data_IF_100923599098
#
_entry.id   IF_100923599098
#
_cell.length_a   1.000
_cell.length_b   1.000
_cell.length_c   1.000
_cell.angle_alpha   90.00
_cell.angle_beta   90.00
_cell.angle_gamma   90.00
#
_symmetry.space_group_name_H-M   'P 1'
#
loop_
_entity.id
_entity.type
_entity.pdbx_description
1 polymer ?
#
# COMPACT_ATOMS: atom_id res chain seq x y z
N UNK A 1 56.53 30.43 0.93
CA UNK A 1 55.53 29.80 0.31
C UNK A 1 55.15 28.32 0.27
N UNK A 2 56.06 27.30 1.10
CA UNK A 2 56.36 25.79 0.79
C UNK A 2 55.69 25.47 2.46
N UNK A 3 55.05 26.55 2.92
CA UNK A 3 54.90 26.61 4.62
C UNK A 3 53.50 27.02 4.38
N UNK A 4 52.91 28.12 3.73
CA UNK A 4 51.72 28.07 3.65
C UNK A 4 50.46 27.20 2.84
N UNK A 5 51.03 26.75 2.24
CA UNK A 5 50.75 25.96 1.02
C UNK A 5 50.25 24.52 1.86
N UNK A 6 51.18 23.89 2.52
CA UNK A 6 50.75 22.84 4.00
C UNK A 6 49.77 23.38 4.57
N UNK A 7 49.69 24.38 5.11
CA UNK A 7 48.49 24.68 5.95
C UNK A 7 47.26 24.66 5.44
N UNK A 8 47.64 25.25 4.17
CA UNK A 8 45.98 25.26 3.87
C UNK A 8 46.06 24.29 3.12
N UNK A 9 46.09 23.15 2.99
CA UNK A 9 45.72 21.98 2.33
C UNK A 9 45.22 21.14 3.36
N UNK A 10 45.73 21.13 4.77
CA UNK A 10 45.18 20.42 5.92
C UNK A 10 43.86 21.06 6.68
N UNK A 11 43.80 22.16 6.48
CA UNK A 11 42.51 22.92 6.61
C UNK A 11 41.22 22.46 5.95
N UNK A 12 41.63 22.20 4.43
CA UNK A 12 40.65 21.71 2.95
C UNK A 12 40.43 20.61 3.79
N UNK A 13 41.24 19.12 4.08
CA UNK A 13 40.97 18.13 4.65
C UNK A 13 40.05 17.88 6.22
N UNK A 14 39.95 18.78 6.63
CA UNK A 14 39.23 18.89 7.82
C UNK A 14 37.62 19.57 7.59
N UNK A 15 37.76 20.48 6.83
CA UNK A 15 36.33 20.74 5.70
C UNK A 15 35.73 20.10 5.17
N UNK A 16 36.16 19.03 4.29
CA UNK A 16 35.36 17.96 3.65
C UNK A 16 35.17 16.79 4.92
N UNK A 17 35.65 16.78 6.15
CA UNK A 17 35.47 15.87 7.43
C UNK A 17 34.19 16.19 7.83
N UNK A 18 33.58 17.23 7.10
CA UNK A 18 32.17 18.05 7.81
C UNK A 18 30.91 18.09 7.06
N UNK A 19 31.11 16.77 5.77
CA UNK A 19 30.41 17.04 4.69
C UNK A 19 29.78 15.19 5.94
N UNK A 20 28.67 16.06 6.85
CA UNK A 20 28.13 15.30 7.76
C UNK A 20 27.69 13.98 7.10
N UNK A 21 27.79 12.68 7.44
CA UNK A 21 26.61 11.79 7.60
C UNK A 21 25.82 12.19 7.80
N UNK A 22 24.82 12.36 7.17
CA UNK A 22 22.97 12.70 7.45
C UNK A 22 22.96 11.00 7.56
N UNK A 23 23.34 10.42 8.76
CA UNK A 23 22.06 9.22 9.07
C UNK A 23 20.84 10.38 9.44
N UNK A 24 19.97 10.60 8.34
CA UNK A 24 18.61 11.03 8.59
C UNK A 24 18.31 9.92 9.93
N UNK A 25 17.86 11.06 11.05
CA UNK A 25 17.10 9.84 11.81
C UNK A 25 15.73 9.74 10.65
N UNK A 26 15.01 8.81 11.61
CA UNK A 26 13.69 8.15 11.16
C UNK A 26 12.91 8.47 12.18
N UNK A 27 11.55 8.40 11.57
CA UNK A 27 10.43 9.66 11.74
C UNK A 27 10.28 9.16 13.38
N UNK A 28 9.22 10.14 14.13
CA UNK A 28 9.07 9.66 15.37
C UNK A 28 7.58 9.51 15.27
N UNK A 29 6.66 8.76 16.03
CA UNK A 29 5.55 8.02 16.01
C UNK A 29 4.78 9.49 15.39
N UNK A 30 4.70 10.01 16.34
CA UNK A 30 3.60 11.06 16.21
C UNK A 30 3.97 12.06 14.72
N UNK A 31 4.82 11.95 14.66
CA UNK A 31 5.26 12.90 13.03
C UNK A 31 4.07 11.89 12.06
N UNK A 32 4.85 10.59 12.21
CA UNK A 32 3.97 9.68 11.22
C UNK A 32 2.66 9.05 11.38
N UNK A 33 2.29 9.51 12.88
CA UNK A 33 0.29 8.59 12.89
C UNK A 33 -0.63 9.20 12.11
N UNK A 34 -0.64 10.19 11.99
CA UNK A 34 -2.06 10.58 10.59
C UNK A 34 -1.83 9.88 9.68
N UNK A 35 -0.25 10.06 8.73
CA UNK A 35 -0.25 8.94 7.77
C UNK A 35 -0.31 7.22 8.23
N UNK A 36 0.00 6.57 9.10
CA UNK A 36 -0.66 5.64 9.43
C UNK A 36 -2.04 5.16 9.58
N UNK A 37 -2.72 5.87 10.07
CA UNK A 37 -4.02 6.02 10.22
C UNK A 37 -5.00 6.14 8.92
N UNK A 38 -4.64 7.23 8.01
CA UNK A 38 -5.04 7.95 6.72
C UNK A 38 -4.45 6.01 5.75
N UNK A 39 -3.67 5.33 5.75
CA UNK A 39 -2.80 4.32 4.45
C UNK A 39 -3.79 2.92 5.13
N UNK A 40 -3.65 3.28 6.16
CA UNK A 40 -4.25 1.63 7.20
C UNK A 40 -5.80 1.71 7.09
N UNK A 41 -6.38 2.72 7.14
CA UNK A 41 -8.10 2.93 7.01
C UNK A 41 -8.36 2.58 5.43
N UNK A 42 -7.68 3.75 4.40
CA UNK A 42 -7.54 3.04 3.04
C UNK A 42 -7.11 1.69 2.42
N UNK A 43 -6.22 1.71 3.00
CA UNK A 43 -5.82 -0.37 3.42
C UNK A 43 -6.99 -1.28 3.37
N UNK A 44 -7.49 -0.81 4.51
CA UNK A 44 -8.84 -1.81 5.09
C UNK A 44 -10.08 -1.87 4.20
N UNK A 45 -10.19 -0.59 2.94
CA UNK A 45 -11.20 -0.63 2.01
C UNK A 45 -10.81 -1.32 1.22
N UNK A 46 -9.56 -1.06 0.70
CA UNK A 46 -9.11 -1.72 -0.47
C UNK A 46 -9.03 -3.87 -0.31
N UNK A 47 -9.11 -3.77 1.33
CA UNK A 47 -9.05 -5.17 1.11
C UNK A 47 -9.67 -5.99 0.61
N UNK A 48 -11.04 -5.32 0.99
CA UNK A 48 -13.20 -5.53 1.10
C UNK A 48 -12.77 -5.72 -0.38
N UNK A 49 -11.95 -4.91 -1.20
CA UNK A 49 -11.88 -5.25 -2.61
C UNK A 49 -11.40 -5.54 -3.45
N UNK A 50 -10.05 -6.49 -2.29
CA UNK A 50 -9.71 -7.52 -2.92
C UNK A 50 -9.56 -8.73 -2.52
N UNK A 51 -10.04 -9.21 -1.25
CA UNK A 51 -10.19 -9.99 -0.82
C UNK A 51 -11.55 -10.62 0.11
N UNK A 52 -12.58 -9.87 0.08
CA UNK A 52 -13.40 -9.11 0.43
C UNK A 52 -14.73 -9.53 -0.30
N UNK A 53 -15.98 -8.79 0.06
CA UNK A 53 -16.94 -9.08 -0.90
C UNK A 53 -16.64 -8.31 -2.38
N UNK A 54 -15.64 -7.46 -2.79
CA UNK A 54 -15.36 -6.82 -3.95
C UNK A 54 -16.40 -5.81 -3.98
N UNK A 55 -16.57 -5.51 -5.61
CA UNK A 55 -17.51 -4.06 -5.55
C UNK A 55 -18.87 -4.23 -5.97
N UNK A 56 -19.76 -3.89 -5.26
CA UNK A 56 -21.39 -3.89 -5.70
C UNK A 56 -21.47 -4.34 -7.12
N UNK A 57 -22.08 -5.03 -7.57
CA UNK A 57 -22.43 -5.43 -9.28
C UNK A 57 -23.91 -5.09 -9.25
N UNK A 58 -24.29 -4.56 -10.70
CA UNK A 58 -25.35 -5.18 -11.23
C UNK A 58 -25.76 -6.88 -11.51
N UNK A 59 -26.66 -7.01 -10.76
CA UNK A 59 -26.65 -8.47 -10.95
C UNK A 59 -26.88 -9.09 -12.18
N UNK A 60 -27.76 -10.37 -12.20
CA UNK A 60 -27.81 -11.18 -13.65
C UNK A 60 -28.29 -10.29 -14.77
N UNK A 61 -28.36 -9.18 -14.73
CA UNK A 61 -29.32 -8.73 -15.98
C UNK A 61 -28.24 -7.94 -16.94
N UNK A 62 -27.17 -8.17 -16.68
CA UNK A 62 -25.77 -7.65 -17.57
C UNK A 62 -24.52 -8.50 -17.56
N UNK A 63 -24.08 -9.43 -18.02
CA UNK A 63 -23.77 -10.13 -18.03
C UNK A 63 -22.88 -11.52 -19.06
N UNK A 64 -21.16 -11.19 -19.27
CA UNK A 64 -20.76 -12.45 -20.07
C UNK A 64 -20.76 -13.55 -18.94
N UNK A 65 -20.17 -14.69 -19.38
CA UNK A 65 -20.44 -15.80 -18.55
C UNK A 65 -19.66 -15.93 -17.39
N UNK A 66 -18.47 -15.16 -17.29
CA UNK A 66 -17.65 -15.36 -16.22
C UNK A 66 -17.46 -13.97 -15.12
N UNK A 67 -17.98 -12.98 -15.78
CA UNK A 67 -17.99 -11.54 -15.52
C UNK A 67 -19.16 -10.57 -15.36
N UNK A 68 -19.45 -10.35 -13.70
CA UNK A 68 -20.98 -9.12 -13.74
C UNK A 68 -20.24 -7.68 -13.89
N UNK A 69 -21.43 -6.84 -14.26
CA UNK A 69 -20.40 -5.14 -14.70
C UNK A 69 -20.83 -4.46 -13.18
N UNK A 70 -19.85 -4.24 -12.71
CA UNK A 70 -19.85 -2.99 -11.24
C UNK A 70 -20.75 -2.01 -11.74
N UNK A 71 -22.06 -1.88 -10.51
CA UNK A 71 -22.85 -0.80 -9.83
C UNK A 71 -21.52 0.75 -9.61
N UNK A 72 -21.25 1.03 -10.88
CA UNK A 72 -20.93 2.51 -10.42
C UNK A 72 -21.30 3.46 -9.74
N UNK A 73 -22.96 3.44 -9.55
CA UNK A 73 -23.69 4.42 -8.77
C UNK A 73 -23.32 4.20 -7.31
N UNK A 74 -23.17 3.02 -6.84
CA UNK A 74 -23.07 2.22 -5.92
C UNK A 74 -21.94 2.29 -5.22
N UNK A 75 -20.47 2.39 -5.99
CA UNK A 75 -18.84 1.90 -6.00
C UNK A 75 -18.44 3.27 -5.54
N UNK A 76 -17.42 3.21 -4.68
CA UNK A 76 -16.15 3.64 -4.94
C UNK A 76 -15.33 4.19 -6.34
N UNK A 77 -15.40 3.15 -7.10
CA UNK A 77 -14.56 3.17 -8.33
C UNK A 77 -15.45 2.87 -9.29
N UNK A 78 -15.26 3.72 -10.80
CA UNK A 78 -15.65 3.34 -11.66
C UNK A 78 -14.87 2.82 -12.56
N UNK A 79 -13.70 2.80 -12.78
CA UNK A 79 -12.92 2.30 -13.87
C UNK A 79 -11.57 1.20 -13.19
N UNK A 80 -10.86 0.31 -14.09
CA UNK A 80 -9.95 -0.20 -13.66
C UNK A 80 -8.67 0.51 -13.23
N UNK A 81 -8.59 1.69 -13.62
CA UNK A 81 -7.52 3.08 -13.26
C UNK A 81 -7.46 3.62 -11.90
N UNK A 82 -8.48 3.61 -11.86
CA UNK A 82 -8.99 4.16 -10.71
C UNK A 82 -8.63 3.56 -9.21
N UNK A 83 -8.90 2.19 -9.64
CA UNK A 83 -8.96 1.14 -8.66
C UNK A 83 -7.06 0.66 -8.28
N UNK A 84 -6.51 0.74 -9.42
CA UNK A 84 -5.12 0.71 -10.06
C UNK A 84 -4.44 2.20 -8.58
N UNK A 85 -4.83 3.21 -9.22
CA UNK A 85 -4.55 4.79 -8.81
C UNK A 85 -5.08 4.56 -7.38
N UNK A 86 -5.83 4.28 -6.38
CA UNK A 86 -6.21 3.68 -5.14
C UNK A 86 -5.07 3.02 -4.46
N UNK A 87 -4.74 1.59 -5.01
CA UNK A 87 -3.49 0.84 -4.63
C UNK A 87 -1.74 1.77 -4.79
N UNK A 88 -2.10 2.40 -6.02
CA UNK A 88 -0.70 3.03 -5.46
C UNK A 88 -0.16 4.05 -4.48
N UNK A 89 -1.62 4.62 -4.45
CA UNK A 89 -1.88 5.81 -3.67
C UNK A 89 -1.48 4.61 -1.96
N UNK A 90 -2.10 4.14 -1.63
CA UNK A 90 -1.61 3.17 -0.71
C UNK A 90 -0.39 2.92 -0.49
N UNK A 91 0.23 1.79 -1.49
CA UNK A 91 1.10 0.67 -1.22
C UNK A 91 2.60 1.03 -1.96
N UNK A 92 3.73 0.81 -1.44
CA UNK A 92 4.69 0.72 -2.33
C UNK A 92 4.58 0.07 -3.85
N UNK A 93 5.48 0.49 -4.72
CA UNK A 93 5.06 0.09 -5.93
C UNK A 93 5.65 -1.21 -6.22
N UNK A 94 6.52 -1.65 -5.12
CA UNK A 94 7.04 -2.84 -5.49
C UNK A 94 5.51 -4.20 -4.90
N UNK A 95 4.60 -3.85 -4.07
CA UNK A 95 4.26 -4.32 -3.17
C UNK A 95 2.82 -4.45 -4.28
N UNK A 96 2.72 -2.99 -5.14
CA UNK A 96 1.27 -3.01 -6.06
C UNK A 96 1.63 -3.96 -7.15
N UNK A 97 2.66 -4.12 -7.76
CA UNK A 97 3.22 -4.98 -8.54
C UNK A 97 2.29 -6.34 -8.69
N UNK A 98 2.57 -7.31 -7.19
CA UNK A 98 1.92 -8.16 -7.10
C UNK A 98 0.39 -8.42 -6.80
N UNK A 99 -0.18 -7.27 -6.18
CA UNK A 99 -1.62 -6.98 -5.76
C UNK A 99 -2.41 -6.76 -7.12
N UNK A 100 -1.67 -5.49 -7.92
CA UNK A 100 -1.94 -5.47 -9.57
C UNK A 100 -2.41 -6.43 -10.63
N UNK A 101 -1.08 -7.69 -10.39
CA UNK A 101 -0.87 -8.89 -11.38
C UNK A 101 -1.99 -10.01 -11.31
N UNK A 102 -2.16 -10.11 -10.06
CA UNK A 102 -3.17 -10.91 -9.10
C UNK A 102 -4.70 -10.08 -9.48
N UNK A 103 -5.17 -9.33 -9.26
CA UNK A 103 -6.55 -8.73 -9.22
C UNK A 103 -6.74 -8.19 -11.16
N UNK A 104 -5.82 -8.00 -11.89
CA UNK A 104 -6.00 -7.48 -13.44
C UNK A 104 -5.74 -8.59 -13.85
N UNK A 105 -4.72 -8.96 -13.94
CA UNK A 105 -4.30 -9.93 -14.82
C UNK A 105 -4.61 -11.52 -14.99
N UNK A 106 -4.67 -11.95 -13.59
CA UNK A 106 -4.89 -13.37 -13.44
C UNK A 106 -3.63 -13.98 -13.28
N UNK A 107 -4.05 -15.47 -12.69
CA UNK A 107 -2.29 -15.98 -12.76
C UNK A 107 -2.60 -17.77 -13.52
N UNK A 108 -1.98 -17.54 -14.34
CA UNK A 108 -1.59 -18.90 -15.10
C UNK A 108 -0.68 -19.69 -15.06
N UNK A 109 -0.55 -21.06 -14.83
CA UNK A 109 0.79 -21.95 -14.42
C UNK A 109 0.60 -23.42 -15.40
N UNK A 110 1.12 -23.88 -14.97
CA UNK A 110 1.23 -25.34 -15.40
C UNK A 110 0.39 -26.80 -14.79
N UNK A 111 -0.52 -25.92 -13.54
CA UNK A 111 -1.47 -26.63 -12.97
C UNK A 111 -2.90 -25.93 -13.42
N UNK A 112 -3.35 -24.76 -13.45
CA UNK A 112 -4.15 -24.01 -14.11
C UNK A 112 -4.27 -22.83 -14.23
N UNK A 113 -5.43 -21.97 -14.49
CA UNK A 113 -5.20 -20.42 -14.47
C UNK A 113 -6.19 -20.31 -13.71
N UNK A 114 -6.11 -18.74 -12.80
CA UNK A 114 -6.77 -18.15 -11.87
C UNK A 114 -7.02 -17.39 -12.14
N UNK A 115 -8.42 -16.65 -12.89
CA UNK A 115 -9.15 -15.53 -13.58
C UNK A 115 -8.69 -13.96 -12.48
N UNK A 116 -8.35 -13.29 -13.55
CA UNK A 116 -8.45 -11.88 -12.53
C UNK A 116 -9.84 -11.34 -11.83
N UNK A 117 -9.66 -11.14 -10.55
CA UNK A 117 -10.59 -10.58 -10.17
C UNK A 117 -11.84 -9.39 -11.22
N UNK A 118 -10.70 -8.33 -11.39
CA UNK A 118 -11.04 -7.35 -12.08
C UNK A 118 -11.00 -7.36 -13.68
N UNK A 119 -11.93 -7.24 -14.73
CA UNK A 119 -11.71 -6.53 -15.87
C UNK A 119 -12.27 -5.70 -16.59
N UNK A 120 -11.99 -5.09 -17.66
CA UNK A 120 -12.64 -4.14 -18.38
C UNK A 120 -13.31 -4.60 -19.80
N UNK A 121 -14.22 -3.99 -20.48
CA UNK A 121 -15.13 -4.72 -21.40
C UNK A 121 -14.26 -4.09 -22.64
N UNK A 122 -14.67 -4.08 -24.03
CA UNK A 122 -14.31 -3.43 -24.97
C UNK A 122 -15.05 -2.17 -24.91
N UNK A 123 -15.78 -1.29 -23.87
CA UNK A 123 -16.18 -0.11 -23.82
C UNK A 123 -15.43 0.78 -22.58
N UNK A 124 -14.81 -0.17 -22.18
CA UNK A 124 -13.89 0.59 -20.75
C UNK A 124 -14.49 0.09 -19.02
N UNK A 125 -15.92 -0.91 -19.61
CA UNK A 125 -16.30 -0.56 -18.14
C UNK A 125 -15.83 -1.88 -17.21
N UNK A 126 -16.33 -1.42 -16.25
CA UNK A 126 -15.17 -2.75 -14.87
C UNK A 126 -16.30 -3.52 -14.87
N UNK A 127 -15.87 -4.91 -14.76
CA UNK A 127 -16.06 -5.83 -14.57
C UNK A 127 -15.42 -6.65 -13.28
N UNK A 128 -16.61 -7.09 -12.23
CA UNK A 128 -16.14 -8.28 -11.40
C UNK A 128 -16.42 -9.95 -11.52
N UNK A 129 -15.13 -10.80 -11.28
CA UNK A 129 -15.29 -12.30 -11.04
C UNK A 129 -16.92 -12.54 -10.37
N UNK A 130 -17.72 -13.29 -11.53
CA UNK A 130 -18.63 -13.65 -10.59
C UNK A 130 -18.52 -14.87 -9.64
N UNK A 131 -17.58 -15.80 -9.67
CA UNK A 131 -17.26 -16.63 -8.36
C UNK A 131 -16.35 -16.36 -8.03
N UNK A 132 -16.04 -14.99 -7.39
CA UNK A 132 -14.96 -14.20 -6.43
C UNK A 132 -16.10 -14.81 -5.15
N UNK A 133 -15.12 -14.82 -4.28
CA UNK A 133 -15.36 -15.77 -2.73
C UNK A 133 -14.56 -14.80 -1.82
N UNK A 134 -15.21 -14.22 -0.48
CA UNK A 134 -14.44 -13.45 0.55
C UNK A 134 -13.58 -14.53 1.21
N UNK A 135 -12.11 -14.22 1.25
CA UNK A 135 -11.26 -15.15 2.34
C UNK A 135 -11.15 -14.24 3.56
N UNK A 136 -11.61 -13.19 3.44
CA UNK A 136 -11.13 -12.35 4.52
C UNK A 136 -12.15 -13.20 5.92
N UNK A 137 -11.23 -13.50 7.01
CA UNK A 137 -12.10 -13.76 8.01
C UNK A 137 -13.46 -13.61 8.76
N UNK A 138 -13.07 -12.00 8.63
CA UNK A 138 -14.44 -11.02 9.02
C UNK A 138 -13.70 -9.73 9.17
N UNK A 139 -14.23 -9.16 10.09
CA UNK A 139 -13.94 -7.60 10.22
C UNK A 139 -12.49 -7.35 11.26
N UNK A 140 -11.57 -6.88 10.38
CA UNK A 140 -10.26 -6.11 11.51
C UNK A 140 -10.47 -5.03 12.04
N UNK A 141 -10.50 -4.43 13.08
CA UNK A 141 -10.44 -3.18 13.90
C UNK A 141 -8.71 -3.04 14.75
N UNK A 142 -8.07 -1.71 14.10
CA UNK A 142 -7.37 -1.50 14.53
C UNK A 142 -6.91 -0.90 15.56
N UNK A 143 -6.57 -0.74 17.12
CA UNK A 143 -6.32 0.37 17.99
C UNK A 143 -5.44 1.27 17.71
N UNK A 144 -5.26 2.51 17.19
CA UNK A 144 -4.71 2.90 16.75
C UNK A 144 -4.28 4.20 18.15
N UNK A 145 -4.81 4.45 19.00
CA UNK A 145 -4.54 4.68 20.31
C UNK A 145 -3.29 3.93 20.84
N UNK A 146 -3.33 2.96 20.74
CA UNK A 146 -2.37 1.24 21.31
C UNK A 146 -1.28 1.09 20.42
N UNK A 147 -1.20 2.05 19.99
CA UNK A 147 -0.20 2.01 18.44
C UNK A 147 1.44 2.63 18.74
N UNK A 148 2.26 1.35 18.31
CA UNK A 148 3.56 1.76 19.13
C UNK A 148 4.36 1.39 17.65
N UNK A 149 6.02 2.27 17.86
CA UNK A 149 7.17 2.48 16.97
C UNK A 149 7.99 1.23 17.34
N UNK A 150 8.33 0.11 16.06
CA UNK A 150 9.00 -1.00 16.71
C UNK A 150 10.45 -0.34 15.98
N UNK A 151 10.90 0.26 14.58
CA UNK A 151 11.41 0.22 14.33
C UNK A 151 11.49 1.59 13.32
N UNK A 152 12.78 2.74 13.26
CA UNK A 152 12.23 3.82 12.54
C UNK A 152 13.68 4.15 11.93
N UNK A 153 14.04 4.31 10.67
CA UNK A 153 15.42 4.65 9.80
C UNK A 153 14.56 5.62 8.91
N UNK A 154 15.46 5.97 8.50
CA UNK A 154 15.13 7.78 7.67
C UNK A 154 14.24 7.04 6.39
N UNK A 155 14.02 6.35 5.95
CA UNK A 155 12.96 5.95 4.42
C UNK A 155 12.27 4.74 5.16
N UNK A 156 12.37 4.16 5.86
CA UNK A 156 11.84 2.86 6.39
C UNK A 156 10.89 3.14 7.89
N UNK A 157 9.87 2.83 8.69
CA UNK A 157 9.55 2.59 9.98
C UNK A 157 9.00 1.60 9.91
N UNK A 158 8.65 0.77 10.95
CA UNK A 158 7.78 -0.50 11.50
C UNK A 158 7.06 0.13 12.65
N UNK A 159 5.24 0.00 12.08
CA UNK A 159 4.75 0.14 13.50
C UNK A 159 3.99 -0.76 14.30
N UNK A 160 3.50 -1.16 15.15
CA UNK A 160 2.89 -2.48 15.85
C UNK A 160 1.91 -1.46 16.07
N UNK A 161 0.49 -2.26 15.46
CA UNK A 161 -0.65 -1.76 16.30
C UNK A 161 -1.82 -2.68 16.63
N UNK A 162 -2.01 -2.86 18.05
CA UNK A 162 -2.74 -4.10 18.74
C UNK A 162 -4.20 -4.21 17.32
N UNK A 163 -5.01 -5.37 17.37
CA UNK A 163 -6.40 -5.41 16.15
C UNK A 163 -7.36 -6.05 17.50
N UNK A 164 -8.51 -5.78 16.70
CA UNK A 164 -9.36 -7.09 17.26
C UNK A 164 -10.39 -7.49 15.94
N UNK A 165 -10.60 -9.01 16.05
CA UNK A 165 -11.16 -9.58 14.40
C UNK A 165 -12.44 -10.30 15.18
N UNK A 166 -13.99 -9.62 14.57
CA UNK A 166 -14.79 -9.92 15.37
C UNK A 166 -14.98 -9.69 16.81
N UNK A 167 -14.99 -8.56 16.95
CA UNK A 167 -14.74 -8.45 18.33
C UNK A 167 -13.61 -9.25 19.24
N UNK A 168 -13.35 -9.75 19.28
CA UNK A 168 -11.91 -10.66 20.03
C UNK A 168 -10.58 -10.43 19.40
N UNK A 169 -9.99 -10.58 20.51
CA UNK A 169 -8.64 -10.39 20.56
C UNK A 169 -7.61 -10.93 19.45
N UNK A 170 -7.27 -9.62 18.52
CA UNK A 170 -6.33 -10.37 17.66
C UNK A 170 -5.08 -10.22 17.79
N UNK A 171 -3.95 -10.87 16.75
CA UNK A 171 -2.86 -10.63 16.70
C UNK A 171 -2.51 -9.46 16.19
N UNK A 172 -1.70 -8.61 16.72
CA UNK A 172 -1.20 -7.14 16.38
C UNK A 172 -0.43 -7.14 14.87
N UNK A 173 -0.89 -6.47 14.63
CA UNK A 173 -0.37 -6.25 12.97
C UNK A 173 1.07 -5.39 12.92
N UNK A 174 1.71 -6.11 12.57
CA UNK A 174 3.74 -5.40 12.43
C UNK A 174 3.38 -5.00 10.80
N UNK A 175 2.73 -3.18 10.83
CA UNK A 175 3.19 -2.89 9.48
C UNK A 175 4.58 -2.67 9.24
N UNK A 176 5.14 -2.11 8.00
CA UNK A 176 6.15 -1.97 7.33
C UNK A 176 5.51 -0.34 6.37
N UNK A 177 6.25 0.57 6.65
CA UNK A 177 6.05 1.91 5.68
C UNK A 177 7.72 2.23 5.12
N UNK A 178 7.29 2.27 3.65
CA UNK A 178 8.48 3.04 3.21
C UNK A 178 8.27 3.99 2.38
N UNK A 179 9.55 4.82 2.20
CA UNK A 179 9.39 6.35 1.77
C UNK A 179 9.10 6.41 0.17
N UNK A 180 8.47 6.79 -0.46
CA UNK A 180 8.32 6.86 -2.07
C UNK A 180 8.32 8.30 -2.20
N UNK A 181 9.00 8.34 -3.48
CA UNK A 181 8.47 9.51 -4.32
C UNK A 181 7.19 9.55 -5.10
N UNK A 182 6.11 10.14 -5.18
CA UNK A 182 4.97 10.33 -5.91
C UNK A 182 5.19 10.95 -7.22
N UNK A 183 3.97 11.20 -7.96
CA UNK A 183 4.77 11.89 -9.20
C UNK A 183 5.02 13.39 -9.50
N UNK A 184 4.58 13.98 -8.49
CA UNK A 184 5.33 15.59 -8.05
C UNK A 184 6.80 15.47 -7.49
N UNK A 185 7.16 14.46 -7.40
CA UNK A 185 8.69 14.22 -7.02
C UNK A 185 9.02 14.65 -5.48
N UNK A 186 7.87 14.27 -4.67
CA UNK A 186 7.67 14.72 -3.12
C UNK A 186 7.69 13.47 -2.42
N UNK A 187 8.32 13.44 -1.18
CA UNK A 187 8.35 11.91 -0.12
C UNK A 187 7.01 11.77 -0.02
N UNK A 188 6.49 10.96 0.26
CA UNK A 188 5.45 9.89 0.49
C UNK A 188 5.78 9.07 2.00
N UNK A 189 5.02 8.07 2.79
CA UNK A 189 5.02 7.22 3.01
C UNK A 189 4.15 6.64 2.77
N UNK A 190 4.52 5.06 1.93
CA UNK A 190 3.47 4.02 1.69
C UNK A 190 3.59 2.71 2.66
N UNK A 191 2.22 1.85 2.69
CA UNK A 191 2.29 0.45 3.11
C UNK A 191 3.31 -0.30 2.60
N UNK A 192 4.27 -0.93 2.64
CA UNK A 192 5.38 -2.04 2.45
C UNK A 192 4.89 -3.55 2.93
N UNK A 193 3.39 -3.78 3.25
CA UNK A 193 3.31 -5.25 3.85
C UNK A 193 1.34 -5.17 3.84
N UNK A 194 1.17 -6.64 3.90
CA UNK A 194 -0.15 -6.82 3.76
C UNK A 194 -1.07 -6.08 5.65
N UNK A 195 -2.49 -6.38 5.34
CA UNK A 195 -3.09 -5.25 6.54
C UNK A 195 -4.41 -6.13 7.07
N UNK A 196 -4.60 -7.65 6.03
CA UNK A 196 -5.65 -8.58 6.50
C UNK A 196 -5.15 -9.79 7.17
#
# INVERSE_FOLDING_TARGET
MKRVIKTAIFILCIASLFIMTSCAKGPELDEVRSVVIERVTESTVLNKVFYGEGLPVYGNMYTGVDYYYVDVENSDFDTAEELKAAIARVYTKDYCIGLTETMFVGISDSIGAVLPRFTEDESGLLMQDKFLTSILPGERIFDFNAMTMESSKSDVFVVRIPATLNGEKDADAVLTFRQERNENNELVWKLDSPTY
#
